data_IF_168265394639
#
_entry.id   IF_168265394639
#
_cell.length_a   1.000
_cell.length_b   1.000
_cell.length_c   1.000
_cell.angle_alpha   90.00
_cell.angle_beta   90.00
_cell.angle_gamma   90.00
#
_symmetry.space_group_name_H-M   'P 1'
#
loop_
_entity.id
_entity.type
_entity.pdbx_description
1 polymer ?
#
# COMPACT_ATOMS: atom_id res chain seq x y z
N UNK A 1 -30.55 -1.97 -4.72
CA UNK A 1 -30.07 -1.71 -6.18
C UNK A 1 -28.41 -2.19 -6.16
N UNK A 2 -28.30 -2.75 -7.27
CA UNK A 2 -26.43 -3.44 -7.28
C UNK A 2 -25.99 -1.79 -7.27
N UNK A 3 -24.83 -2.00 -6.85
CA UNK A 3 -24.00 -0.84 -7.73
C UNK A 3 -22.83 -1.36 -7.74
N UNK A 4 -21.77 -0.85 -8.84
CA UNK A 4 -20.57 -1.31 -8.89
C UNK A 4 -19.33 -0.60 -8.37
N UNK A 5 -18.62 -1.28 -7.73
CA UNK A 5 -17.65 -0.23 -6.65
C UNK A 5 -16.16 -1.04 -7.28
N UNK A 6 -14.73 0.07 -6.96
CA UNK A 6 -13.55 -0.53 -7.33
C UNK A 6 -13.19 -0.76 -5.79
N UNK A 7 -12.70 -1.83 -5.21
CA UNK A 7 -11.54 -2.31 -4.68
C UNK A 7 -10.11 -1.98 -4.92
N UNK A 8 -9.22 -1.11 -4.02
CA UNK A 8 -8.05 -0.81 -4.56
C UNK A 8 -7.60 -1.13 -3.45
N UNK A 9 -6.61 -1.70 -3.20
CA UNK A 9 -5.08 -2.10 -2.10
C UNK A 9 -4.11 -1.93 -2.41
N UNK A 10 -3.27 -1.23 -1.37
CA UNK A 10 -1.77 -0.93 -2.09
C UNK A 10 -1.41 -1.96 -0.68
N UNK A 11 -0.46 -2.91 -0.84
CA UNK A 11 0.85 -3.74 -0.02
C UNK A 11 2.10 -2.63 0.16
N UNK A 12 2.09 -2.16 1.31
CA UNK A 12 3.18 -1.24 1.32
C UNK A 12 4.87 -2.05 2.28
N UNK A 13 5.50 -2.33 1.81
CA UNK A 13 6.69 -2.74 2.54
C UNK A 13 7.70 -1.61 3.48
N UNK A 14 8.14 -1.88 4.68
CA UNK A 14 9.40 -0.51 4.73
C UNK A 14 10.33 -0.73 4.91
N UNK A 15 10.90 -2.60 3.65
CA UNK A 15 12.45 -2.20 3.71
C UNK A 15 12.86 -1.37 2.40
N UNK A 16 14.15 -0.88 2.71
CA UNK A 16 14.69 -0.11 1.19
C UNK A 16 15.12 -1.05 0.60
N UNK A 17 15.36 -1.05 -0.64
CA UNK A 17 14.86 -1.69 -2.41
C UNK A 17 16.64 -1.82 -1.90
N UNK A 18 17.75 -1.37 -1.42
CA UNK A 18 19.21 -0.96 -1.84
C UNK A 18 19.67 -1.92 -0.44
N UNK A 19 19.04 -1.48 0.61
CA UNK A 19 20.11 -1.87 1.79
C UNK A 19 19.28 -3.53 2.40
N UNK A 20 18.08 -3.90 1.61
CA UNK A 20 16.99 -4.63 2.29
C UNK A 20 16.80 -4.78 3.95
N UNK A 21 16.54 -3.30 4.34
CA UNK A 21 16.81 -3.18 5.87
C UNK A 21 15.68 -1.63 5.49
N UNK A 22 14.98 -1.82 7.23
CA UNK A 22 14.14 -1.19 7.28
C UNK A 22 14.98 0.19 7.92
N UNK A 23 15.09 1.39 7.22
CA UNK A 23 16.12 2.94 7.23
C UNK A 23 15.76 3.69 7.66
N UNK A 24 14.16 3.49 7.90
CA UNK A 24 13.33 4.46 9.08
C UNK A 24 13.01 3.94 10.22
N UNK A 25 12.15 4.55 11.31
CA UNK A 25 11.67 3.74 11.87
C UNK A 25 10.41 3.29 11.39
N UNK A 26 9.38 2.82 12.19
CA UNK A 26 7.96 2.58 11.75
C UNK A 26 7.05 3.67 11.99
N UNK A 27 7.39 4.44 13.08
CA UNK A 27 6.29 5.73 12.95
C UNK A 27 6.53 6.72 12.13
N UNK A 28 8.21 7.17 11.25
CA UNK A 28 8.45 8.02 10.30
C UNK A 28 7.87 7.37 9.31
N UNK A 29 7.79 5.65 9.11
CA UNK A 29 7.50 5.45 7.81
C UNK A 29 6.11 5.62 8.00
N UNK A 30 5.01 5.14 8.96
CA UNK A 30 3.56 5.67 8.92
C UNK A 30 3.75 6.98 8.92
N UNK A 31 3.88 8.24 9.28
CA UNK A 31 4.02 9.46 9.43
C UNK A 31 3.99 9.42 7.61
N UNK A 32 4.60 8.82 7.15
CA UNK A 32 4.77 9.67 5.62
C UNK A 32 3.96 8.83 5.12
N UNK A 33 3.53 7.42 5.12
CA UNK A 33 1.86 7.06 4.56
C UNK A 33 0.98 7.81 4.46
N UNK A 34 0.56 8.01 5.89
CA UNK A 34 -0.47 8.98 6.06
C UNK A 34 -0.51 10.31 5.46
N UNK A 35 0.38 10.83 5.71
CA UNK A 35 0.25 12.51 5.12
C UNK A 35 0.29 12.16 3.61
N UNK A 36 1.07 11.49 3.04
CA UNK A 36 0.69 10.98 1.17
C UNK A 36 -0.64 10.39 0.98
N UNK A 37 -0.63 9.34 1.70
CA UNK A 37 -2.48 8.91 1.40
C UNK A 37 -3.49 10.17 1.46
N UNK A 38 -3.11 11.16 2.37
CA UNK A 38 -4.14 12.35 2.65
C UNK A 38 -4.20 13.23 1.61
N UNK A 39 -2.87 13.83 0.60
CA UNK A 39 -2.90 14.26 0.12
C UNK A 39 -2.94 14.20 -1.16
N UNK A 40 -2.56 13.14 -1.58
CA UNK A 40 -2.33 12.62 -3.43
C UNK A 40 -4.26 11.61 -3.37
N UNK A 41 -4.72 10.76 -2.20
CA UNK A 41 -5.49 9.68 -2.32
C UNK A 41 -6.65 10.45 -1.89
N UNK A 42 -6.94 11.33 -0.45
CA UNK A 42 -7.85 11.92 0.01
C UNK A 42 -8.38 11.40 1.50
N UNK A 43 -9.34 10.59 1.47
CA UNK A 43 -9.64 9.87 2.52
C UNK A 43 -9.72 7.90 2.23
N UNK A 44 -8.48 7.38 2.98
CA UNK A 44 -8.63 5.97 2.43
C UNK A 44 -7.93 5.19 3.68
N UNK A 45 -8.16 4.20 3.98
CA UNK A 45 -8.07 2.92 5.26
C UNK A 45 -7.04 2.66 5.26
N UNK A 46 -5.95 2.56 6.87
CA UNK A 46 -4.69 2.22 6.68
C UNK A 46 -4.71 1.17 7.76
N UNK A 47 -4.11 0.00 7.62
CA UNK A 47 -4.43 -1.17 8.27
C UNK A 47 -3.50 -0.69 9.74
N UNK A 48 -3.27 -2.22 10.51
CA UNK A 48 -2.22 -2.26 11.47
C UNK A 48 -1.26 -2.36 10.83
N UNK A 49 -0.04 -2.40 11.39
CA UNK A 49 1.42 -2.99 11.01
C UNK A 49 1.56 -4.66 10.84
N UNK A 50 1.44 -4.84 10.02
CA UNK A 50 1.76 -6.77 9.66
C UNK A 50 3.27 -6.70 9.46
N UNK A 51 3.32 -7.58 9.34
CA UNK A 51 5.21 -8.65 9.55
C UNK A 51 4.70 -9.37 7.96
N UNK A 52 5.85 -9.47 7.17
CA UNK A 52 5.73 -9.86 6.22
C UNK A 52 7.14 -11.17 6.53
N UNK A 53 6.54 -12.29 5.87
CA UNK A 53 8.40 -13.23 6.16
C UNK A 53 8.09 -14.03 4.71
N UNK A 54 9.20 -13.92 3.81
CA UNK A 54 9.28 -14.47 2.86
C UNK A 54 10.77 -15.41 3.03
N UNK A 55 11.41 -15.85 2.24
CA UNK A 55 12.63 -16.65 1.90
C UNK A 55 13.09 -16.54 0.67
N UNK A 56 14.31 -15.87 0.68
CA UNK A 56 15.14 -16.13 -0.83
C UNK A 56 15.44 -17.18 -0.96
N UNK A 57 16.16 -17.49 -2.76
CA UNK A 57 16.99 -18.69 -3.44
C UNK A 57 17.94 -19.30 -2.84
N UNK A 58 18.47 -17.90 -1.79
CA UNK A 58 19.89 -18.86 -1.04
C UNK A 58 19.13 -19.54 0.03
N UNK A 59 17.87 -19.76 0.44
CA UNK A 59 17.56 -20.00 1.64
C UNK A 59 17.96 -18.99 2.98
N UNK A 60 18.09 -18.04 2.97
CA UNK A 60 17.36 -16.76 3.64
C UNK A 60 16.14 -16.18 4.12
N UNK A 61 15.73 -15.94 5.42
CA UNK A 61 14.93 -15.89 5.79
C UNK A 61 14.44 -14.38 5.74
N UNK A 62 13.62 -13.62 5.13
CA UNK A 62 13.72 -11.99 5.59
C UNK A 62 12.40 -11.24 5.94
N UNK A 63 12.34 -10.87 6.95
CA UNK A 63 11.38 -10.29 7.45
C UNK A 63 11.01 -8.80 7.30
N UNK A 64 9.90 -8.44 7.32
CA UNK A 64 9.50 -6.73 6.74
C UNK A 64 7.81 -6.24 7.04
N UNK A 65 8.19 -5.27 7.43
CA UNK A 65 6.58 -4.94 8.23
C UNK A 65 6.44 -4.47 7.34
N UNK A 66 4.99 -4.01 7.05
CA UNK A 66 3.91 -3.58 6.37
C UNK A 66 2.61 -2.83 6.66
N UNK A 67 1.75 -2.04 5.82
CA UNK A 67 0.85 -1.47 5.93
C UNK A 67 -0.23 -1.94 4.30
N UNK A 68 -1.34 -1.57 4.60
CA UNK A 68 -2.33 -1.86 3.45
C UNK A 68 -2.70 -0.55 3.57
N UNK A 69 -2.87 0.33 2.66
CA UNK A 69 -3.65 1.32 2.59
C UNK A 69 -4.99 0.97 1.48
N UNK A 70 -6.37 1.17 1.41
CA UNK A 70 -7.60 0.74 1.19
C UNK A 70 -8.78 1.27 1.12
N UNK A 71 -9.64 1.34 -0.30
CA UNK A 71 -11.23 2.19 -0.06
C UNK A 71 -11.49 1.00 -1.13
N UNK A 72 -12.95 1.21 -0.85
CA UNK A 72 -14.02 0.85 -2.01
C UNK A 72 -14.61 1.57 -2.12
N UNK A 73 -14.91 2.23 -3.27
CA UNK A 73 -15.35 3.55 -3.91
C UNK A 73 -16.04 2.84 -5.36
N UNK A 74 -17.62 3.78 -5.59
CA UNK A 74 -17.84 4.24 -6.59
C UNK A 74 -17.15 4.34 -7.99
N UNK A 75 -16.33 4.94 -7.75
CA UNK A 75 -15.65 6.16 -8.80
C UNK A 75 -13.93 5.17 -8.92
N UNK A 76 -14.05 5.48 -10.70
CA UNK A 76 -12.70 4.99 -10.79
C UNK A 76 -11.42 6.32 -10.69
N UNK A 77 -10.72 5.54 -9.21
CA UNK A 77 -9.33 6.37 -9.14
C UNK A 77 -8.46 5.98 -9.65
N UNK A 78 -8.02 5.30 -11.29
CA UNK A 78 -6.72 4.98 -11.74
C UNK A 78 -5.66 5.98 -11.25
N UNK A 79 -6.17 6.98 -11.98
CA UNK A 79 -4.89 8.44 -11.86
C UNK A 79 -4.11 8.53 -10.63
N UNK A 80 -5.16 8.88 -9.68
CA UNK A 80 -4.47 9.15 -8.26
C UNK A 80 -4.19 7.61 -7.26
N UNK A 81 -3.96 6.56 -7.92
CA UNK A 81 -3.36 5.46 -7.40
C UNK A 81 -2.35 4.93 -8.11
N UNK A 82 -1.99 5.31 -9.51
CA UNK A 82 -0.62 5.33 -10.12
C UNK A 82 0.28 6.55 -9.71
N UNK A 83 -0.88 8.02 -9.15
CA UNK A 83 0.50 8.96 -8.76
C UNK A 83 1.34 8.89 -7.34
N UNK A 84 -0.38 7.92 -6.21
CA UNK A 84 0.38 7.66 -5.05
C UNK A 84 1.69 6.84 -5.34
N UNK A 85 1.67 5.35 -5.96
CA UNK A 85 2.40 4.02 -6.13
C UNK A 85 3.62 4.92 -6.67
N UNK A 86 3.91 5.79 -7.74
CA UNK A 86 5.23 6.41 -8.11
C UNK A 86 6.12 7.28 -6.88
N UNK A 87 4.97 8.17 -5.97
CA UNK A 87 5.47 8.90 -5.20
C UNK A 87 5.91 7.89 -3.56
N UNK A 88 4.87 7.13 -3.59
CA UNK A 88 5.52 6.31 -2.05
C UNK A 88 6.65 5.14 -2.77
N UNK A 89 6.98 4.55 -3.78
CA UNK A 89 8.21 3.75 -4.22
C UNK A 89 9.43 4.92 -4.03
N UNK A 90 9.18 6.41 -4.24
CA UNK A 90 10.35 7.03 -4.31
C UNK A 90 10.83 7.95 -3.18
N UNK A 91 9.83 8.00 -2.35
CA UNK A 91 9.61 8.23 -0.90
C UNK A 91 10.18 7.52 0.02
N UNK A 92 10.05 6.35 0.18
CA UNK A 92 10.53 4.87 0.55
C UNK A 92 11.32 4.28 0.06
N UNK A 93 12.09 4.73 -0.86
CA UNK A 93 13.15 3.91 -1.88
C UNK A 93 12.73 2.62 -2.01
N UNK A 94 11.35 2.21 -2.44
CA UNK A 94 10.84 0.65 -2.57
C UNK A 94 11.13 0.44 -4.39
N UNK A 95 11.40 -1.09 -3.92
CA UNK A 95 11.88 -1.55 -5.95
C UNK A 95 9.97 -1.23 -6.19
N UNK A 96 9.26 -1.91 -5.78
CA UNK A 96 8.00 -2.12 -5.89
C UNK A 96 6.83 -1.94 -4.55
N UNK A 97 5.32 -1.65 -4.83
CA UNK A 97 4.46 -1.58 -4.36
C UNK A 97 3.38 -2.45 -4.78
N UNK A 98 2.76 -3.53 -4.06
CA UNK A 98 1.71 -4.44 -4.56
C UNK A 98 0.48 -3.83 -4.82
N UNK A 99 -0.04 -3.80 -6.16
CA UNK A 99 -1.42 -2.88 -6.18
C UNK A 99 -2.54 -3.90 -6.90
N UNK A 100 -3.44 -3.97 -5.78
CA UNK A 100 -4.50 -4.84 -6.24
C UNK A 100 -6.04 -4.00 -6.16
N UNK A 101 -6.72 -4.31 -7.84
CA UNK A 101 -7.83 -3.81 -7.99
C UNK A 101 -8.57 -4.46 -8.45
N UNK A 102 -9.53 -4.68 -7.55
CA UNK A 102 -11.12 -5.24 -8.19
C UNK A 102 -12.00 -5.06 -7.90
N UNK A 103 -13.05 -5.04 -9.25
CA UNK A 103 -14.42 -4.77 -9.40
C UNK A 103 -15.58 -5.50 -8.77
N UNK A 104 -16.09 -5.26 -7.85
CA UNK A 104 -17.27 -6.02 -6.98
C UNK A 104 -18.56 -5.14 -7.38
N UNK A 105 -19.81 -6.09 -7.58
CA UNK A 105 -20.62 -5.64 -7.45
C UNK A 105 -21.21 -5.59 -6.03
N UNK A 106 -21.77 -4.55 -5.08
CA UNK A 106 -22.29 -4.46 -3.98
C UNK A 106 -23.67 -4.17 -3.79
N UNK A 107 -24.51 -4.90 -3.22
CA UNK A 107 -25.87 -5.29 -3.05
C UNK A 107 -25.40 -3.84 -1.62
N UNK A 108 -27.32 -3.53 -1.79
CA UNK A 108 -27.41 -2.59 -0.97
C UNK A 108 -28.70 -2.69 -0.16
N UNK A 109 -29.01 -3.38 0.52
CA UNK A 109 -30.15 -3.83 1.77
C UNK A 109 -30.73 -3.04 2.00
#
# INVERSE_FOLDING_TARGET
MDKLYYSYQFSIGFNDKNTKKQEFSTEEILSKIETLTAEILGWWNISNVERWVWKYEDWTIAWENSVKVFRETPEDNSELVNKFTKTIKKVLNQESVLVKLTRNRVEFA
#
